data_IF_366944458634
#
_entry.id   IF_366944458634
#
_cell.length_a   1.000
_cell.length_b   1.000
_cell.length_c   1.000
_cell.angle_alpha   90.00
_cell.angle_beta   90.00
_cell.angle_gamma   90.00
#
_symmetry.space_group_name_H-M   'P 1'
#
loop_
_entity.id
_entity.type
_entity.pdbx_description
1 polymer ?
#
# COMPACT_ATOMS: atom_id res chain seq x y z
N UNK A 1 33.01 34.23 -5.06
CA UNK A 1 32.00 33.41 -6.05
C UNK A 1 32.69 33.05 -7.13
N UNK A 2 32.91 32.06 -7.51
CA UNK A 2 33.78 31.04 -8.59
C UNK A 2 32.70 31.54 -9.71
N UNK A 3 33.19 32.41 -11.04
CA UNK A 3 32.63 32.48 -12.17
C UNK A 3 33.15 31.16 -13.25
N UNK A 4 32.03 30.55 -13.04
CA UNK A 4 32.56 28.73 -14.19
C UNK A 4 32.22 29.97 -15.79
N UNK A 5 32.84 29.12 -16.84
CA UNK A 5 33.17 29.51 -17.94
C UNK A 5 32.37 28.43 -18.86
N UNK A 6 31.22 28.39 -19.76
CA UNK A 6 30.53 27.69 -20.40
C UNK A 6 31.54 27.21 -21.47
N UNK A 7 31.99 25.55 -21.33
CA UNK A 7 33.25 24.98 -22.21
C UNK A 7 32.95 25.19 -23.99
N UNK A 8 31.87 25.33 -24.45
CA UNK A 8 31.64 25.54 -25.34
C UNK A 8 31.20 26.66 -26.15
N UNK A 9 31.24 27.68 -25.36
CA UNK A 9 31.29 28.90 -25.67
C UNK A 9 31.86 30.53 -24.91
N UNK A 10 32.70 29.63 -23.55
CA UNK A 10 33.36 30.97 -22.73
C UNK A 10 32.19 31.60 -21.94
N UNK A 11 31.02 31.83 -22.16
CA UNK A 11 29.77 32.66 -21.83
C UNK A 11 30.16 32.14 -19.84
N UNK A 12 30.42 33.26 -19.41
CA UNK A 12 30.63 33.05 -17.91
C UNK A 12 29.02 32.67 -17.22
N UNK A 13 28.89 32.26 -15.78
CA UNK A 13 27.71 31.65 -15.38
C UNK A 13 28.32 32.25 -13.70
N UNK A 14 27.24 31.89 -13.08
CA UNK A 14 27.27 31.96 -11.40
C UNK A 14 27.15 30.15 -11.44
N UNK A 15 27.17 29.73 -9.82
CA UNK A 15 27.00 28.75 -9.38
C UNK A 15 25.58 28.67 -9.56
N UNK A 16 24.32 29.22 -9.51
CA UNK A 16 23.23 29.45 -9.19
C UNK A 16 22.81 29.65 -10.70
N UNK A 17 23.22 29.87 -11.98
CA UNK A 17 23.03 30.00 -13.23
C UNK A 17 23.23 27.88 -13.66
N UNK A 18 24.07 27.57 -13.58
CA UNK A 18 24.45 26.10 -13.41
C UNK A 18 23.26 25.29 -13.18
N UNK A 19 22.94 25.46 -11.83
CA UNK A 19 21.40 24.69 -11.86
C UNK A 19 20.27 24.83 -12.01
N UNK A 20 20.22 25.77 -13.23
CA UNK A 20 19.07 25.75 -14.44
C UNK A 20 19.53 24.88 -15.85
N UNK A 21 20.41 23.92 -15.82
CA UNK A 21 20.63 22.82 -16.86
C UNK A 21 21.02 22.92 -17.97
N UNK A 22 21.02 24.23 -18.38
CA UNK A 22 21.64 24.61 -19.78
C UNK A 22 22.07 26.10 -19.86
N UNK A 23 23.21 26.11 -20.57
CA UNK A 23 23.72 27.55 -20.75
C UNK A 23 23.04 28.00 -21.28
N UNK A 24 22.96 29.64 -21.03
CA UNK A 24 21.86 30.64 -21.68
C UNK A 24 22.76 31.39 -22.83
N UNK A 25 23.49 30.90 -23.48
CA UNK A 25 24.08 31.54 -24.74
C UNK A 25 24.36 30.64 -25.79
N UNK A 26 24.51 29.37 -25.34
CA UNK A 26 24.63 28.15 -26.96
C UNK A 26 23.27 27.06 -26.27
N UNK A 27 23.02 26.95 -25.04
CA UNK A 27 21.81 25.80 -25.08
C UNK A 27 22.47 24.45 -24.82
N UNK A 28 24.00 24.48 -24.68
CA UNK A 28 24.34 23.55 -24.25
C UNK A 28 23.86 23.10 -22.83
N UNK A 29 23.87 21.69 -22.27
CA UNK A 29 23.88 21.58 -21.01
C UNK A 29 24.63 21.13 -19.77
N UNK A 30 24.53 21.82 -18.98
CA UNK A 30 26.16 21.31 -17.82
C UNK A 30 25.71 20.31 -17.31
N UNK A 31 27.07 19.78 -17.58
CA UNK A 31 27.13 18.06 -16.83
C UNK A 31 26.75 17.63 -15.37
N UNK A 32 25.52 17.08 -15.33
CA UNK A 32 25.18 17.21 -13.63
C UNK A 32 26.12 16.10 -12.84
N UNK A 33 26.92 16.80 -12.26
CA UNK A 33 28.14 16.15 -11.05
C UNK A 33 27.35 14.77 -10.67
N UNK A 34 27.78 13.69 -11.42
CA UNK A 34 27.73 12.54 -10.49
C UNK A 34 27.45 11.64 -11.86
N UNK A 35 28.59 11.39 -12.37
CA UNK A 35 28.87 9.97 -13.61
C UNK A 35 30.03 9.90 -13.66
N UNK A 36 31.05 9.27 -12.71
CA UNK A 36 32.03 8.66 -13.19
C UNK A 36 32.23 7.40 -12.57
N UNK A 37 31.71 6.10 -13.59
CA UNK A 37 32.11 4.31 -13.37
C UNK A 37 32.88 4.64 -14.53
N UNK A 38 34.31 4.41 -14.11
CA UNK A 38 35.09 3.39 -15.11
C UNK A 38 35.38 2.38 -14.34
N UNK A 39 35.05 1.43 -15.23
CA UNK A 39 35.05 -0.37 -15.38
C UNK A 39 36.56 -0.79 -14.66
N UNK A 40 36.62 -1.60 -13.28
CA UNK A 40 37.31 -2.72 -13.68
C UNK A 40 37.32 -4.46 -14.10
N UNK A 41 37.86 -5.38 -14.15
CA UNK A 41 37.42 -6.30 -14.49
C UNK A 41 37.56 -7.31 -12.90
N UNK A 42 37.03 -8.68 -12.97
CA UNK A 42 35.94 -9.29 -11.84
C UNK A 42 37.56 -10.08 -12.02
N UNK A 43 37.83 -10.56 -10.47
CA UNK A 43 38.40 -11.87 -10.11
C UNK A 43 37.82 -13.11 -10.21
N UNK A 44 38.51 -14.04 -10.19
CA UNK A 44 38.01 -15.42 -10.95
C UNK A 44 37.35 -16.19 -9.16
N UNK A 45 36.88 -16.81 -9.21
CA UNK A 45 36.30 -17.88 -8.42
C UNK A 45 36.77 -19.06 -7.92
N UNK A 46 36.95 -19.01 -6.36
CA UNK A 46 37.57 -20.11 -5.84
C UNK A 46 35.95 -20.41 -4.75
N UNK A 47 36.30 -21.63 -4.13
CA UNK A 47 34.85 -22.64 -3.26
C UNK A 47 35.85 -22.38 -2.16
N UNK A 48 35.06 -21.72 -0.98
CA UNK A 48 35.01 -21.93 0.28
C UNK A 48 34.12 -20.93 1.14
N UNK A 49 33.43 -22.50 1.65
CA UNK A 49 32.23 -21.59 2.07
C UNK A 49 32.82 -21.24 3.89
N UNK A 50 32.44 -20.03 3.86
CA UNK A 50 32.17 -19.67 5.41
C UNK A 50 30.71 -19.38 6.09
N UNK A 51 30.75 -19.38 7.48
CA UNK A 51 29.29 -19.15 7.77
C UNK A 51 29.19 -17.90 7.82
N UNK A 52 27.71 -17.56 7.51
CA UNK A 52 26.90 -16.07 7.30
C UNK A 52 27.08 -14.88 9.10
N UNK A 53 27.95 -14.40 9.47
CA UNK A 53 28.10 -13.42 10.18
C UNK A 53 26.77 -12.71 9.94
N UNK A 54 25.60 -12.71 10.76
CA UNK A 54 24.79 -11.89 10.65
C UNK A 54 24.74 -10.65 11.27
N UNK A 55 25.92 -9.77 11.74
CA UNK A 55 26.49 -8.51 12.33
C UNK A 55 26.54 -7.57 11.83
N UNK A 56 26.24 -7.47 10.23
CA UNK A 56 26.58 -6.42 8.94
C UNK A 56 25.82 -5.64 8.56
N UNK A 57 24.00 -5.80 8.73
CA UNK A 57 23.03 -5.07 8.70
C UNK A 57 22.55 -4.21 9.65
N UNK A 58 23.48 -3.99 10.44
CA UNK A 58 22.90 -2.78 11.73
C UNK A 58 23.74 -1.25 11.82
N UNK A 59 24.17 -1.07 10.88
CA UNK A 59 25.15 0.31 10.21
C UNK A 59 24.15 1.59 10.73
N UNK A 60 22.89 1.18 10.98
CA UNK A 60 21.87 2.44 10.56
C UNK A 60 21.54 3.61 12.17
N UNK A 61 22.16 2.94 13.01
CA UNK A 61 22.14 3.02 14.44
C UNK A 61 22.62 3.84 15.16
N UNK A 62 24.30 4.40 14.52
CA UNK A 62 25.10 4.90 15.03
C UNK A 62 24.94 6.63 14.68
N UNK A 63 23.90 6.77 13.61
CA UNK A 63 23.81 8.19 12.93
C UNK A 63 22.77 8.96 13.92
N UNK A 64 21.49 8.69 14.40
CA UNK A 64 20.39 9.36 15.35
C UNK A 64 21.19 9.61 16.42
N UNK A 65 22.51 8.87 17.18
CA UNK A 65 23.05 9.82 18.36
C UNK A 65 23.87 11.33 18.22
N UNK A 66 23.98 10.88 16.85
CA UNK A 66 24.89 12.52 16.27
C UNK A 66 24.42 12.85 16.17
N UNK A 67 23.19 13.00 15.78
CA UNK A 67 21.81 13.93 15.13
C UNK A 67 21.85 14.63 16.64
N UNK A 68 21.16 13.96 17.44
CA UNK A 68 20.69 14.31 18.95
C UNK A 68 21.82 15.10 19.91
N UNK A 69 23.42 14.72 19.99
CA UNK A 69 24.00 15.14 20.12
C UNK A 69 24.51 16.41 19.85
N UNK A 70 24.32 16.56 18.58
CA UNK A 70 24.50 17.92 17.56
C UNK A 70 23.33 19.28 17.96
N UNK A 71 22.14 18.32 18.00
CA UNK A 71 21.15 19.26 18.22
C UNK A 71 21.51 19.75 19.70
N UNK A 72 21.72 18.99 21.06
CA UNK A 72 22.04 19.37 22.64
C UNK A 72 23.06 20.44 22.12
N UNK A 73 24.19 20.33 21.25
CA UNK A 73 25.38 21.24 21.43
C UNK A 73 25.48 22.62 20.49
N UNK A 74 24.35 22.44 19.89
CA UNK A 74 23.79 23.39 19.00
C UNK A 74 22.72 24.87 19.95
N UNK A 75 21.82 23.87 20.84
CA UNK A 75 21.44 24.96 21.90
C UNK A 75 21.60 25.22 23.34
N UNK A 76 23.04 25.21 23.10
CA UNK A 76 23.88 25.13 24.27
C UNK A 76 24.58 26.86 24.50
N UNK A 77 24.18 27.42 24.10
CA UNK A 77 24.52 29.26 24.15
C UNK A 77 23.54 29.86 25.10
N UNK A 78 24.17 30.75 25.88
CA UNK A 78 23.54 31.20 27.08
C UNK A 78 23.24 32.55 26.18
N UNK A 79 21.87 32.61 25.64
CA UNK A 79 21.30 34.50 26.07
C UNK A 79 20.39 34.28 26.89
N UNK A 80 20.66 35.74 27.93
CA UNK A 80 19.86 35.49 28.71
C UNK A 80 18.14 36.46 28.71
N UNK A 81 17.51 35.84 28.26
CA UNK A 81 16.11 35.95 27.53
C UNK A 81 15.18 34.58 28.10
N UNK A 82 13.79 34.62 28.47
CA UNK A 82 12.26 34.08 28.60
C UNK A 82 12.52 32.90 29.68
N UNK A 83 11.85 32.89 30.65
CA UNK A 83 11.22 32.20 31.55
C UNK A 83 9.99 31.45 31.26
N UNK A 84 9.10 32.06 30.08
CA UNK A 84 8.50 31.20 29.87
C UNK A 84 8.36 30.47 28.61
N UNK A 85 9.29 30.34 28.14
CA UNK A 85 9.25 29.57 26.86
C UNK A 85 9.83 28.09 27.37
N UNK A 86 10.48 27.90 28.36
CA UNK A 86 10.85 26.73 28.92
C UNK A 86 9.90 25.48 29.15
N UNK A 87 8.12 26.37 29.33
CA UNK A 87 7.85 25.20 29.97
C UNK A 87 6.82 24.20 28.61
N UNK A 88 6.73 24.89 27.53
CA UNK A 88 5.99 25.17 26.23
C UNK A 88 7.15 23.15 25.78
N UNK A 89 8.25 23.88 25.63
CA UNK A 89 9.52 22.90 25.41
C UNK A 89 9.26 21.84 26.30
N UNK A 90 9.60 21.54 27.52
CA UNK A 90 9.71 20.51 28.37
C UNK A 90 8.27 19.78 28.07
N UNK A 91 6.95 20.20 28.03
CA UNK A 91 5.97 19.90 27.72
C UNK A 91 6.26 18.89 26.24
N UNK A 92 6.26 19.70 25.03
CA UNK A 92 6.69 18.79 23.89
C UNK A 92 7.78 17.91 23.89
N UNK A 93 8.99 18.06 24.55
CA UNK A 93 10.20 17.30 24.70
C UNK A 93 9.42 16.17 25.69
N UNK A 94 8.66 16.31 26.77
CA UNK A 94 7.76 15.10 27.36
C UNK A 94 7.03 14.43 26.27
N UNK A 95 6.13 14.81 25.40
CA UNK A 95 5.04 14.46 24.48
C UNK A 95 6.22 13.77 23.50
N UNK A 96 7.35 14.03 23.11
CA UNK A 96 8.08 13.22 21.86
C UNK A 96 9.11 12.08 22.92
N UNK A 97 9.60 12.19 24.19
CA UNK A 97 9.85 10.70 24.76
C UNK A 97 8.88 10.13 24.99
N UNK A 98 7.50 10.18 25.06
CA UNK A 98 6.21 9.47 25.25
C UNK A 98 5.98 8.41 23.79
N UNK A 99 6.47 9.43 22.98
CA UNK A 99 6.25 8.83 21.73
C UNK A 99 7.37 7.94 21.02
N UNK A 100 8.23 8.19 21.39
CA UNK A 100 9.46 7.68 21.45
C UNK A 100 10.03 5.95 22.03
N UNK A 101 9.37 6.26 23.21
CA UNK A 101 8.66 5.07 24.16
C UNK A 101 7.89 4.20 24.10
N UNK A 102 6.75 4.79 23.38
CA UNK A 102 5.76 3.76 22.40
C UNK A 102 6.28 3.00 21.32
N UNK A 103 7.17 3.85 20.47
CA UNK A 103 7.80 3.03 19.09
C UNK A 103 8.66 2.00 19.37
N UNK A 104 9.49 2.15 20.72
CA UNK A 104 10.40 1.20 21.50
C UNK A 104 9.77 0.09 21.42
N UNK A 105 8.74 0.17 22.52
CA UNK A 105 7.43 -0.88 23.14
C UNK A 105 6.98 -1.99 21.77
N UNK A 106 6.22 -0.93 20.68
CA UNK A 106 5.87 -1.65 19.84
C UNK A 106 6.76 -2.57 18.89
N UNK A 107 8.42 -1.71 18.65
CA UNK A 107 9.23 -2.50 18.27
C UNK A 107 9.84 -3.80 19.16
N UNK A 108 9.67 -3.46 20.45
CA UNK A 108 10.24 -4.69 21.28
C UNK A 108 9.05 -5.85 20.95
N UNK A 109 7.72 -5.05 21.21
CA UNK A 109 6.43 -6.39 20.95
C UNK A 109 6.69 -7.15 19.78
N UNK A 110 6.97 -6.22 18.69
CA UNK A 110 6.92 -7.15 17.16
C UNK A 110 8.55 -7.83 17.13
N UNK A 111 9.34 -7.80 17.88
CA UNK A 111 10.24 -8.31 17.79
C UNK A 111 10.08 -9.82 18.35
N UNK A 112 9.51 -9.53 19.78
CA UNK A 112 8.82 -10.49 20.33
C UNK A 112 7.92 -11.63 19.49
N UNK A 113 6.95 -11.19 18.96
CA UNK A 113 6.26 -11.89 18.51
C UNK A 113 7.17 -12.27 17.12
N UNK A 114 7.88 -12.16 16.17
CA UNK A 114 8.68 -12.28 15.46
C UNK A 114 9.74 -13.51 15.50
N UNK A 115 9.99 -13.80 16.80
CA UNK A 115 10.89 -14.37 17.53
C UNK A 115 10.08 -15.96 18.21
N UNK A 116 8.87 -15.48 18.61
CA UNK A 116 7.95 -16.94 19.00
C UNK A 116 7.24 -17.50 17.54
N UNK A 117 7.39 -16.99 16.63
CA UNK A 117 6.85 -17.38 15.08
C UNK A 117 8.48 -17.86 14.71
N UNK A 118 9.70 -17.48 14.76
CA UNK A 118 10.74 -18.07 14.26
C UNK A 118 10.65 -19.38 15.32
N UNK A 119 10.58 -18.95 16.84
CA UNK A 119 10.87 -20.19 17.64
C UNK A 119 9.69 -21.68 17.96
N UNK A 120 8.61 -21.05 17.06
CA UNK A 120 7.47 -22.06 16.45
C UNK A 120 8.06 -23.04 15.61
N UNK A 121 8.24 -22.25 13.95
CA UNK A 121 8.96 -22.46 12.63
C UNK A 121 10.41 -23.72 13.94
N UNK A 122 11.05 -23.35 14.39
CA UNK A 122 12.10 -24.21 14.74
C UNK A 122 11.66 -25.52 15.94
N UNK A 123 10.87 -25.07 16.32
CA UNK A 123 9.98 -26.26 16.52
C UNK A 123 9.89 -27.04 15.70
N UNK A 124 8.83 -27.02 14.67
CA UNK A 124 8.80 -27.83 13.86
C UNK A 124 9.78 -28.12 12.83
N UNK A 125 10.75 -27.96 12.57
CA UNK A 125 11.97 -28.03 12.35
C UNK A 125 12.73 -29.66 13.13
N UNK A 126 12.53 -29.28 14.28
CA UNK A 126 13.30 -30.19 15.49
C UNK A 126 12.25 -31.35 15.38
N UNK A 127 11.09 -31.25 15.19
CA UNK A 127 9.90 -32.23 14.74
C UNK A 127 10.44 -33.23 13.87
N UNK A 128 10.75 -31.97 12.35
CA UNK A 128 11.17 -33.14 11.38
C UNK A 128 12.38 -33.91 11.40
N UNK A 129 13.25 -33.17 11.83
CA UNK A 129 14.64 -33.50 12.39
C UNK A 129 14.53 -35.28 13.05
N UNK A 130 13.68 -34.82 14.29
CA UNK A 130 13.48 -36.36 14.99
C UNK A 130 13.05 -37.38 14.16
N UNK A 131 11.93 -36.96 13.27
CA UNK A 131 11.33 -37.72 12.61
C UNK A 131 12.42 -38.40 11.49
N UNK A 132 12.90 -37.68 10.66
CA UNK A 132 14.20 -37.77 9.85
C UNK A 132 15.10 -38.86 11.16
N UNK A 133 15.91 -39.15 11.85
CA UNK A 133 16.41 -39.77 12.95
C UNK A 133 15.60 -41.01 13.05
N UNK A 134 14.46 -41.08 13.26
CA UNK A 134 13.33 -41.99 13.15
C UNK A 134 13.15 -42.79 12.07
N UNK A 135 13.09 -42.10 10.86
CA UNK A 135 13.01 -42.97 9.42
C UNK A 135 14.50 -43.48 9.39
N UNK A 136 15.44 -42.64 9.39
CA UNK A 136 17.08 -43.05 9.07
C UNK A 136 17.13 -44.63 10.00
N UNK A 137 16.60 -44.45 11.57
CA UNK A 137 16.80 -45.57 12.12
C UNK A 137 16.03 -46.85 11.74
N UNK A 138 15.03 -46.55 11.01
CA UNK A 138 13.99 -47.43 10.91
C UNK A 138 14.96 -48.13 9.36
N UNK A 139 15.74 -47.28 8.48
CA UNK A 139 16.30 -47.83 7.47
C UNK A 139 17.65 -49.12 7.81
N UNK A 140 18.02 -48.99 9.17
CA UNK A 140 19.25 -50.01 9.24
C UNK A 140 19.04 -50.77 9.80
N UNK A 141 17.48 -51.17 10.11
CA UNK A 141 17.37 -53.10 9.92
C UNK A 141 17.74 -53.49 8.64
N UNK A 142 18.52 -54.63 8.58
CA UNK A 142 18.65 -55.61 7.49
C UNK A 142 17.49 -55.90 6.35
N UNK A 143 17.02 -55.22 5.76
CA UNK A 143 16.31 -55.45 4.43
C UNK A 143 16.89 -54.75 3.47
N UNK A 144 16.60 -55.78 2.62
CA UNK A 144 17.93 -55.58 1.03
C UNK A 144 17.63 -54.30 0.50
N UNK A 145 19.27 -54.24 -0.21
CA UNK A 145 19.74 -52.46 -0.67
C UNK A 145 18.32 -51.70 -1.25
N UNK A 146 17.11 -52.97 -2.39
CA UNK A 146 16.07 -52.65 -2.98
C UNK A 146 15.63 -51.25 -1.88
N UNK A 147 15.27 -52.03 -0.53
CA UNK A 147 14.20 -51.20 -0.03
C UNK A 147 14.88 -49.45 0.63
N UNK A 148 16.03 -49.81 0.87
CA UNK A 148 16.79 -48.46 1.41
C UNK A 148 16.76 -47.82 0.39
N UNK A 149 17.58 -47.78 -0.69
CA UNK A 149 17.77 -47.33 -1.97
C UNK A 149 16.19 -46.73 -2.50
N UNK A 150 15.09 -46.95 -2.30
CA UNK A 150 13.88 -46.64 -2.16
C UNK A 150 13.45 -45.70 -1.36
N UNK A 151 13.62 -45.37 0.07
CA UNK A 151 14.00 -44.50 1.09
C UNK A 151 14.33 -43.52 0.90
N UNK A 152 15.88 -44.05 0.51
CA UNK A 152 16.37 -42.51 0.18
C UNK A 152 15.46 -41.98 -1.06
N UNK A 153 15.23 -42.15 -2.19
CA UNK A 153 14.66 -41.92 -3.11
C UNK A 153 13.72 -40.95 -2.62
N UNK A 154 12.54 -41.74 -1.57
CA UNK A 154 11.55 -41.00 -1.53
C UNK A 154 11.76 -39.68 -0.62
N UNK A 155 12.91 -39.92 0.66
CA UNK A 155 13.92 -38.61 1.54
C UNK A 155 14.32 -37.33 0.30
N UNK A 156 14.86 -37.93 -0.47
CA UNK A 156 15.21 -37.32 -1.20
C UNK A 156 14.05 -36.08 -2.60
N UNK A 157 12.83 -36.85 -2.91
CA UNK A 157 11.65 -36.26 -3.25
C UNK A 157 11.00 -35.52 -1.92
N UNK A 158 11.16 -35.40 -0.58
CA UNK A 158 10.53 -34.83 0.11
C UNK A 158 11.02 -33.77 0.59
N UNK A 159 12.80 -33.58 0.40
CA UNK A 159 13.35 -32.49 0.66
C UNK A 159 13.35 -31.76 -0.58
N UNK A 160 13.06 -31.65 -1.89
CA UNK A 160 13.02 -31.09 -2.97
C UNK A 160 12.00 -30.56 -2.98
N UNK A 161 10.78 -31.50 -2.72
CA UNK A 161 9.68 -30.59 -2.34
C UNK A 161 9.54 -29.39 -1.09
N UNK A 162 10.07 -29.69 -0.40
CA UNK A 162 10.08 -28.45 1.18
C UNK A 162 11.56 -27.60 0.69
N UNK A 163 11.95 -28.00 -0.17
CA UNK A 163 13.08 -26.80 -0.23
C UNK A 163 12.12 -26.00 -1.60
N UNK A 164 11.68 -26.33 -2.82
CA UNK A 164 10.38 -25.27 -3.31
C UNK A 164 8.71 -25.07 -2.69
N UNK A 165 9.05 -25.77 -1.70
CA UNK A 165 7.85 -25.33 -0.39
C UNK A 165 8.33 -23.84 -0.05
N UNK A 166 9.72 -23.86 0.48
CA UNK A 166 10.54 -22.74 1.02
C UNK A 166 10.76 -21.51 0.76
N UNK A 167 11.23 -22.53 -1.07
CA UNK A 167 11.64 -21.19 -1.85
C UNK A 167 10.10 -20.34 -2.53
N UNK A 168 9.13 -21.04 -2.42
CA UNK A 168 7.20 -20.00 -2.97
C UNK A 168 7.14 -19.70 -1.72
N UNK A 169 7.06 -19.97 -0.64
CA UNK A 169 6.69 -19.39 0.48
C UNK A 169 7.69 -17.84 1.13
N UNK A 170 9.05 -17.86 0.39
CA UNK A 170 9.88 -16.51 0.75
C UNK A 170 10.31 -15.96 -0.36
N UNK A 171 9.49 -16.51 -2.01
CA UNK A 171 9.95 -15.41 -3.12
C UNK A 171 8.79 -14.19 -2.75
N UNK A 172 9.61 -13.08 -3.38
CA UNK A 172 8.66 -12.37 -3.52
C UNK A 172 7.43 -12.46 -4.09
N UNK A 173 6.43 -11.34 -3.37
CA UNK A 173 5.49 -11.30 -4.42
C UNK A 173 5.17 -10.74 -5.73
N UNK A 174 5.17 -11.91 -6.83
CA UNK A 174 4.44 -11.36 -7.97
C UNK A 174 3.85 -10.30 -8.32
N UNK A 175 4.28 -9.13 -9.23
CA UNK A 175 3.53 -8.01 -8.92
C UNK A 175 2.14 -8.19 -9.82
N UNK A 176 0.95 -7.10 -9.88
CA UNK A 176 0.09 -7.40 -9.89
C UNK A 176 -0.24 -8.04 -11.29
N UNK A 177 -1.01 -8.31 -12.02
CA UNK A 177 -1.21 -8.75 -13.35
C UNK A 177 -1.91 -7.61 -14.44
N UNK A 178 -1.59 -7.57 -15.68
CA UNK A 178 -2.01 -6.34 -16.78
C UNK A 178 -3.51 -5.92 -16.47
N UNK A 179 -3.57 -4.63 -16.20
CA UNK A 179 -4.71 -4.35 -16.48
C UNK A 179 -5.11 -3.99 -17.68
N UNK A 180 -6.12 -4.49 -18.42
CA UNK A 180 -7.17 -4.13 -19.78
C UNK A 180 -7.99 -3.30 -19.41
N UNK A 181 -7.80 -1.66 -19.23
CA UNK A 181 -9.02 -0.72 -18.76
C UNK A 181 -9.61 -0.37 -20.73
N UNK A 182 -10.80 0.11 -21.02
CA UNK A 182 -11.24 0.12 -22.46
C UNK A 182 -12.37 0.72 -21.99
N UNK A 183 -12.45 2.39 -22.35
CA UNK A 183 -13.41 2.96 -23.11
C UNK A 183 -14.46 2.47 -24.04
N UNK A 184 -15.93 2.20 -23.90
CA UNK A 184 -16.54 1.46 -25.06
C UNK A 184 -17.72 2.83 -25.34
N UNK A 185 -18.04 2.90 -26.04
CA UNK A 185 -19.34 4.08 -26.65
C UNK A 185 -18.83 5.61 -26.31
N UNK A 186 -17.99 5.89 -27.87
CA UNK A 186 -17.27 7.42 -27.95
C UNK A 186 -18.19 8.73 -28.16
N UNK A 187 -19.75 8.07 -28.49
CA UNK A 187 -20.68 9.61 -28.34
C UNK A 187 -21.51 9.54 -27.48
N UNK A 188 -21.44 9.82 -25.92
CA UNK A 188 -21.84 10.00 -24.91
C UNK A 188 -20.64 10.91 -24.21
N UNK A 189 -19.90 11.12 -24.72
CA UNK A 189 -18.36 12.10 -23.55
C UNK A 189 -18.76 13.44 -23.64
N UNK A 190 -19.61 14.15 -24.55
CA UNK A 190 -19.58 15.01 -25.20
C UNK A 190 -17.96 15.49 -25.65
N UNK A 191 -17.80 16.82 -25.10
CA UNK A 191 -16.17 17.30 -25.19
C UNK A 191 -14.92 16.57 -24.73
N UNK A 192 -15.17 15.20 -23.89
CA UNK A 192 -14.15 14.61 -23.50
C UNK A 192 -13.86 13.26 -24.70
N UNK A 193 -12.05 13.43 -25.40
CA UNK A 193 -11.99 12.54 -25.94
C UNK A 193 -11.94 11.32 -24.95
N UNK A 194 -12.38 9.80 -25.58
CA UNK A 194 -12.48 8.90 -25.03
C UNK A 194 -10.77 7.87 -24.42
N UNK A 195 -9.92 8.27 -25.33
CA UNK A 195 -8.80 7.94 -25.08
C UNK A 195 -8.14 9.00 -23.63
N UNK A 196 -8.70 9.89 -23.52
CA UNK A 196 -7.69 10.69 -22.22
C UNK A 196 -9.20 10.74 -21.55
N UNK A 197 -10.69 10.14 -21.72
CA UNK A 197 -10.91 9.20 -20.37
C UNK A 197 -10.16 7.82 -19.48
N UNK A 198 -9.88 7.06 -20.66
CA UNK A 198 -9.46 5.74 -20.49
C UNK A 198 -7.70 6.16 -19.75
N UNK A 199 -7.33 7.29 -20.15
CA UNK A 199 -5.48 7.92 -19.54
C UNK A 199 -6.39 7.94 -18.40
N UNK A 200 -7.01 8.56 -17.74
CA UNK A 200 -7.47 8.85 -16.04
C UNK A 200 -7.80 7.76 -15.46
N UNK A 201 -8.41 7.15 -16.37
CA UNK A 201 -9.03 5.70 -15.56
C UNK A 201 -7.78 4.67 -15.69
N UNK A 202 -7.06 4.73 -16.93
CA UNK A 202 -5.78 3.74 -16.27
C UNK A 202 -4.69 4.75 -14.99
N UNK A 203 -4.79 5.82 -15.18
CA UNK A 203 -3.25 6.59 -14.08
C UNK A 203 -4.23 6.36 -12.74
N UNK A 204 -5.72 6.23 -12.50
CA UNK A 204 -6.69 6.22 -11.39
C UNK A 204 -6.42 4.65 -10.44
N UNK A 205 -6.53 3.39 -11.43
CA UNK A 205 -6.71 1.96 -11.29
C UNK A 205 -5.53 1.72 -11.01
N UNK A 206 -3.90 2.14 -11.54
CA UNK A 206 -2.72 1.81 -11.17
C UNK A 206 -2.63 2.10 -9.59
N UNK A 207 -3.04 3.28 -9.06
CA UNK A 207 -2.72 4.28 -7.63
C UNK A 207 -3.17 3.01 -7.01
N UNK A 208 -3.81 1.88 -7.10
CA UNK A 208 -4.62 0.92 -5.89
C UNK A 208 -3.96 -0.31 -6.24
N UNK A 209 -3.94 -0.48 -8.10
CA UNK A 209 -3.80 -1.78 -8.39
C UNK A 209 -2.45 -2.34 -8.16
N UNK A 210 -1.38 -1.30 -8.25
CA UNK A 210 0.07 -1.68 -7.46
C UNK A 210 -0.02 -2.67 -6.35
N UNK A 211 -0.88 -2.13 -5.51
CA UNK A 211 -1.39 -3.05 -3.67
C UNK A 211 -1.78 -4.86 -4.02
N UNK A 212 -1.94 -4.93 -5.14
CA UNK A 212 -2.48 -6.33 -5.24
C UNK A 212 -2.01 -7.82 -5.73
N UNK A 213 -0.43 -7.98 -5.41
CA UNK A 213 0.37 -8.67 -6.03
C UNK A 213 -0.35 -9.66 -6.28
N UNK A 214 0.17 -10.79 -6.93
CA UNK A 214 -0.56 -11.78 -7.36
C UNK A 214 -2.17 -12.37 -7.85
N UNK A 215 -2.98 -10.94 -8.39
CA UNK A 215 -3.51 -10.88 -8.77
C UNK A 215 -3.86 -10.42 -9.97
N UNK A 216 -4.72 -11.08 -10.13
CA UNK A 216 -5.86 -11.18 -12.01
C UNK A 216 -6.39 -10.64 -11.77
N UNK A 217 -7.07 -9.78 -12.78
CA UNK A 217 -8.28 -9.31 -13.17
C UNK A 217 -9.15 -9.40 -14.97
N UNK A 218 -9.95 -9.57 -15.17
CA UNK A 218 -10.56 -9.72 -16.08
C UNK A 218 -10.83 -8.44 -15.97
N UNK A 219 -11.03 -8.18 -18.13
CA UNK A 219 -11.03 -6.68 -18.61
C UNK A 219 -12.10 -5.81 -18.37
N UNK A 220 -11.70 -4.42 -18.19
CA UNK A 220 -12.73 -3.64 -17.57
C UNK A 220 -13.14 -2.72 -18.89
N UNK A 221 -14.17 -2.62 -19.17
CA UNK A 221 -15.13 -1.65 -19.76
C UNK A 221 -15.59 -0.69 -19.24
N UNK A 222 -15.73 0.64 -19.58
CA UNK A 222 -16.00 2.06 -18.86
C UNK A 222 -16.66 2.76 -20.37
N UNK A 223 -18.23 2.77 -19.82
CA UNK A 223 -19.10 3.52 -20.18
C UNK A 223 -19.45 4.97 -19.37
N UNK A 224 -20.03 6.25 -20.50
CA UNK A 224 -20.78 6.67 -19.94
C UNK A 224 -22.15 6.75 -19.48
N UNK A 225 -22.81 6.95 -18.56
CA UNK A 225 -24.04 6.67 -18.04
C UNK A 225 -24.82 8.11 -17.24
N UNK A 226 -26.36 8.58 -17.57
CA UNK A 226 -26.78 9.32 -17.26
C UNK A 226 -27.22 9.21 -15.70
N UNK A 227 -27.43 7.77 -15.31
CA UNK A 227 -27.92 7.04 -14.10
C UNK A 227 -26.87 7.28 -12.44
N UNK A 228 -25.67 7.86 -13.09
CA UNK A 228 -24.45 7.75 -12.36
C UNK A 228 -24.00 6.93 -12.21
N UNK A 229 -22.50 6.60 -12.03
CA UNK A 229 -21.45 5.77 -11.38
C UNK A 229 -22.06 4.61 -10.88
N UNK A 230 -21.19 3.15 -11.76
CA UNK A 230 -21.66 2.41 -11.34
C UNK A 230 -21.06 0.92 -11.50
N UNK A 231 -20.84 -0.50 -10.73
CA UNK A 231 -20.44 -1.47 -11.61
C UNK A 231 -21.58 -2.29 -11.76
N UNK A 232 -21.66 -2.50 -13.16
CA UNK A 232 -22.73 -3.81 -12.96
C UNK A 232 -22.24 -5.04 -13.12
N UNK A 233 -23.88 -5.67 -12.60
CA UNK A 233 -23.79 -7.12 -12.33
C UNK A 233 -23.08 -7.60 -13.39
N UNK A 234 -22.98 -9.00 -13.42
CA UNK A 234 -22.58 -10.03 -14.25
C UNK A 234 -21.08 -9.49 -14.71
N UNK A 235 -20.65 -10.27 -16.22
CA UNK A 235 -19.78 -10.38 -17.62
C UNK A 235 -20.65 -9.39 -18.77
N UNK A 236 -20.05 -8.65 -18.97
CA UNK A 236 -20.33 -8.52 -21.03
C UNK A 236 -19.72 -9.61 -21.19
N UNK A 237 -20.08 -9.69 -23.05
CA UNK A 237 -20.05 -11.02 -23.78
C UNK A 237 -18.42 -11.24 -23.96
N UNK A 238 -17.30 -10.94 -23.46
CA UNK A 238 -16.37 -11.10 -23.53
C UNK A 238 -15.69 -11.33 -22.41
N UNK A 239 -16.39 -11.79 -21.36
CA UNK A 239 -16.16 -11.69 -19.78
C UNK A 239 -15.47 -10.80 -19.84
N UNK A 240 -15.89 -9.35 -19.59
CA UNK A 240 -15.15 -8.54 -19.21
C UNK A 240 -16.16 -7.64 -18.15
N UNK A 241 -15.64 -6.84 -17.39
CA UNK A 241 -16.31 -5.90 -15.95
C UNK A 241 -17.13 -4.98 -16.81
N UNK A 242 -17.63 -4.57 -16.67
CA UNK A 242 -18.67 -3.10 -17.52
C UNK A 242 -18.66 -2.02 -15.88
N UNK A 243 -18.23 -0.96 -16.05
CA UNK A 243 -18.07 0.10 -15.13
C UNK A 243 -19.41 1.26 -15.87
N UNK A 244 -19.62 1.99 -15.14
CA UNK A 244 -20.46 3.35 -15.55
C UNK A 244 -19.97 4.26 -14.98
N UNK A 245 -19.72 5.31 -15.53
CA UNK A 245 -19.25 6.78 -14.79
C UNK A 245 -20.37 7.81 -15.53
N UNK A 246 -20.43 8.49 -14.91
CA UNK A 246 -21.04 10.12 -15.01
C UNK A 246 -20.15 11.00 -15.12
N UNK A 247 -19.48 11.36 -16.47
CA UNK A 247 -18.79 12.95 -16.45
C UNK A 247 -18.72 13.34 -17.73
N UNK A 248 -19.08 14.57 -17.34
CA UNK A 248 -19.64 15.99 -18.46
C UNK A 248 -18.13 16.83 -19.03
N UNK A 249 -17.38 16.66 -20.21
CA UNK A 249 -16.34 16.81 -20.54
C UNK A 249 -15.10 16.66 -19.42
N UNK A 250 -14.50 17.66 -19.76
CA UNK A 250 -12.93 17.44 -18.83
C UNK A 250 -12.57 17.82 -17.47
N UNK A 251 -13.64 16.95 -16.68
CA UNK A 251 -13.72 16.64 -15.34
C UNK A 251 -12.92 15.69 -14.75
N UNK A 252 -11.87 15.32 -15.09
CA UNK A 252 -10.69 14.46 -14.71
C UNK A 252 -10.77 13.73 -13.06
N UNK A 253 -10.73 14.98 -12.56
CA UNK A 253 -10.59 14.57 -10.96
C UNK A 253 -11.78 14.10 -10.59
N UNK A 254 -12.88 14.25 -11.08
CA UNK A 254 -14.63 13.97 -10.94
C UNK A 254 -14.72 12.22 -11.43
N UNK A 255 -13.97 12.27 -12.99
CA UNK A 255 -13.62 10.60 -13.59
C UNK A 255 -12.91 9.77 -12.72
N UNK A 256 -11.97 10.14 -12.27
CA UNK A 256 -10.98 10.10 -11.30
C UNK A 256 -11.55 9.36 -9.86
N UNK A 257 -12.55 9.96 -9.20
CA UNK A 257 -12.51 9.99 -8.42
C UNK A 257 -14.18 8.63 -8.16
N UNK A 258 -15.10 8.74 -9.09
CA UNK A 258 -16.34 8.00 -9.55
C UNK A 258 -15.37 6.64 -10.40
N UNK A 259 -14.44 6.28 -11.00
CA UNK A 259 -14.06 4.99 -11.50
C UNK A 259 -13.15 4.49 -10.45
N UNK A 260 -12.45 5.43 -9.82
CA UNK A 260 -11.69 4.18 -8.30
C UNK A 260 -13.03 3.94 -7.58
N UNK A 261 -13.94 4.38 -6.87
CA UNK A 261 -15.10 4.29 -6.34
C UNK A 261 -15.67 3.14 -7.51
N UNK A 262 -16.51 2.51 -8.37
CA UNK A 262 -16.67 1.51 -8.92
C UNK A 262 -15.27 0.35 -9.14
N UNK A 263 -13.77 0.89 -9.64
CA UNK A 263 -12.94 -0.33 -9.16
C UNK A 263 -13.02 -0.86 -8.05
N UNK A 264 -12.89 -0.04 -6.88
CA UNK A 264 -12.78 -0.72 -5.20
C UNK A 264 -13.61 -1.83 -5.20
N UNK A 265 -14.68 -1.66 -5.74
CA UNK A 265 -16.28 -2.55 -5.69
C UNK A 265 -16.26 -4.13 -6.36
N UNK A 266 -14.84 -3.43 -7.84
CA UNK A 266 -15.00 -4.89 -8.33
C UNK A 266 -13.65 -5.38 -7.44
N UNK A 267 -12.45 -4.87 -6.70
CA UNK A 267 -10.93 -5.31 -6.01
C UNK A 267 -11.76 -5.79 -4.56
N UNK A 268 -13.22 -5.28 -3.98
CA UNK A 268 -13.58 -5.86 -3.39
C UNK A 268 -14.89 -7.28 -3.05
N UNK A 269 -14.60 -7.86 -4.73
CA UNK A 269 -15.58 -8.74 -4.93
C UNK A 269 -17.18 -8.66 -4.78
N UNK A 270 -17.62 -7.61 -5.82
CA UNK A 270 -19.08 -7.15 -5.23
C UNK A 270 -19.67 -8.33 -6.05
N UNK A 271 -20.86 -8.41 -5.21
CA UNK A 271 -22.02 -9.66 -5.38
C UNK A 271 -23.17 -9.27 -5.12
N UNK A 272 -24.29 -9.75 -6.21
CA UNK A 272 -25.64 -9.38 -5.43
C UNK A 272 -26.35 -10.47 -4.54
N UNK A 273 -26.93 -9.54 -3.80
CA UNK A 273 -27.67 -9.79 -2.14
C UNK A 273 -27.68 -9.15 -1.11
N UNK A 274 -28.42 -10.14 -0.18
CA UNK A 274 -28.83 -8.91 1.23
C UNK A 274 -27.21 -8.84 1.96
N UNK A 275 -26.56 -8.10 2.22
CA UNK A 275 -25.55 -7.33 2.98
C UNK A 275 -26.14 -6.43 3.93
N UNK A 276 -26.24 -6.68 5.19
CA UNK A 276 -26.09 -5.74 5.79
C UNK A 276 -24.95 -4.82 6.66
N UNK A 277 -24.29 -4.93 6.23
CA UNK A 277 -22.77 -4.38 6.27
C UNK A 277 -22.13 -3.91 4.88
N UNK A 278 -23.06 -4.09 3.82
CA UNK A 278 -22.30 -3.30 2.29
C UNK A 278 -22.09 -1.60 2.23
N UNK A 279 -22.79 -1.03 3.52
CA UNK A 279 -22.06 0.50 3.99
C UNK A 279 -20.87 0.17 3.88
N UNK A 280 -19.98 -0.53 4.65
CA UNK A 280 -18.37 -0.67 5.04
C UNK A 280 -17.77 -0.81 3.51
N UNK A 281 -18.24 -1.38 2.46
CA UNK A 281 -18.05 -1.58 1.23
C UNK A 281 -17.42 -0.74 0.41
N UNK A 282 -19.25 0.76 0.41
CA UNK A 282 -19.20 2.01 0.41
C UNK A 282 -18.12 3.18 0.67
N UNK A 283 -17.72 2.60 2.11
CA UNK A 283 -16.94 3.66 3.22
C UNK A 283 -15.72 3.22 2.34
N UNK A 284 -14.98 2.46 1.70
CA UNK A 284 -13.60 1.76 1.07
C UNK A 284 -13.72 2.00 -0.29
N UNK A 285 -15.03 2.16 -0.93
CA UNK A 285 -15.10 2.55 -1.91
C UNK A 285 -14.68 4.31 -2.15
N UNK A 286 -15.59 5.32 -1.22
CA UNK A 286 -15.10 6.41 -0.98
C UNK A 286 -13.76 6.64 -0.34
N UNK A 287 -13.11 5.47 0.31
CA UNK A 287 -11.43 5.84 0.65
C UNK A 287 -10.52 5.32 -0.53
N UNK A 288 -11.17 4.64 -1.32
CA UNK A 288 -10.40 4.68 -2.93
C UNK A 288 -10.27 5.94 -3.21
N UNK A 289 -11.49 6.15 -3.36
CA UNK A 289 -11.98 7.58 -4.16
C UNK A 289 -10.89 8.87 -3.79
N UNK A 290 -10.75 9.31 -2.55
CA UNK A 290 -10.06 10.15 -2.10
C UNK A 290 -8.38 10.04 -1.83
N UNK A 291 -8.08 8.73 -1.59
CA UNK A 291 -6.83 7.73 -1.70
C UNK A 291 -6.07 7.97 -3.20
N UNK A 292 -6.87 7.48 -4.29
CA UNK A 292 -6.26 7.89 -5.53
C UNK A 292 -6.30 9.24 -6.39
N UNK A 293 -6.94 10.12 -5.76
CA UNK A 293 -6.90 11.73 -6.31
C UNK A 293 -5.72 12.34 -5.59
N UNK A 294 -5.38 11.46 -4.16
CA UNK A 294 -4.44 11.88 -3.45
C UNK A 294 -2.89 11.83 -3.85
N UNK A 295 -3.03 10.46 -4.25
CA UNK A 295 -1.96 9.61 -5.06
C UNK A 295 -1.65 9.83 -6.70
N UNK A 296 -2.63 10.07 -7.45
CA UNK A 296 -2.95 10.63 -8.41
C UNK A 296 -1.84 12.04 -8.58
N UNK A 297 -2.60 13.34 -7.86
CA UNK A 297 -1.80 13.93 -7.83
C UNK A 297 -0.79 14.69 -7.23
N UNK A 298 0.26 13.60 -6.63
CA UNK A 298 1.48 13.44 -6.62
C UNK A 298 2.20 13.32 -7.60
N UNK A 299 1.47 11.64 -8.45
CA UNK A 299 2.12 11.43 -9.48
C UNK A 299 2.34 12.06 -10.72
N UNK A 300 1.14 13.01 -10.98
CA UNK A 300 0.82 13.80 -12.17
C UNK A 300 2.18 14.88 -12.25
N UNK A 301 2.15 15.74 -10.97
CA UNK A 301 3.19 16.34 -10.70
C UNK A 301 4.84 15.95 -11.62
N UNK A 302 5.06 14.85 -11.93
CA UNK A 302 5.97 14.38 -12.43
C UNK A 302 5.74 13.54 -13.45
N UNK A 303 5.11 12.30 -13.51
CA UNK A 303 4.34 11.50 -14.58
C UNK A 303 3.02 10.65 -14.64
N UNK A 304 2.39 12.32 -15.27
CA UNK A 304 0.83 12.32 -16.06
C UNK A 304 1.13 11.42 -17.07
N UNK A 305 -0.43 11.20 -17.43
CA UNK A 305 -0.37 10.31 -18.80
C UNK A 305 0.00 11.31 -20.29
N UNK A 306 -0.39 12.45 -20.19
CA UNK A 306 0.38 13.26 -20.79
C UNK A 306 0.99 14.67 -20.40
N UNK A 307 1.98 14.69 -20.91
CA UNK A 307 3.65 15.38 -19.71
C UNK A 307 2.71 17.14 -19.75
N UNK A 308 1.63 17.40 -20.77
CA UNK A 308 0.77 18.93 -20.68
C UNK A 308 -0.21 18.79 -19.23
N UNK A 309 -0.49 17.70 -18.52
CA UNK A 309 -1.63 17.41 -17.43
C UNK A 309 -0.82 17.87 -16.37
N UNK A 310 0.92 17.97 -16.65
CA UNK A 310 1.42 18.19 -15.06
C UNK A 310 0.90 19.43 -13.91
N UNK A 311 0.17 20.20 -14.68
CA UNK A 311 -0.48 21.68 -13.84
C UNK A 311 -1.79 20.98 -13.37
N UNK A 312 -2.64 19.65 -13.94
CA UNK A 312 -3.73 19.54 -13.18
C UNK A 312 -3.67 18.44 -12.30
N UNK A 313 -2.58 18.02 -11.84
CA UNK A 313 -2.40 17.72 -10.50
C UNK A 313 -2.43 18.28 -9.08
N UNK A 314 -3.19 19.97 -9.26
CA UNK A 314 -3.69 20.64 -8.38
C UNK A 314 -5.43 20.19 -8.44
N UNK A 315 -5.74 20.33 -9.46
CA UNK A 315 -6.90 19.94 -9.18
C UNK A 315 -7.66 18.58 -9.02
N UNK A 316 -6.86 17.78 -9.05
CA UNK A 316 -7.16 16.88 -8.45
C UNK A 316 -6.81 16.95 -6.59
N UNK A 317 -5.83 17.57 -6.32
CA UNK A 317 -5.38 17.76 -5.18
C UNK A 317 -6.84 18.69 -4.09
N UNK A 318 -6.85 19.52 -5.06
CA UNK A 318 -7.91 20.16 -4.51
C UNK A 318 -8.96 19.67 -4.41
N UNK A 319 -10.01 19.18 -5.29
CA UNK A 319 -11.26 18.12 -5.58
C UNK A 319 -11.37 17.03 -4.13
N UNK A 320 -9.91 16.43 -3.58
CA UNK A 320 -9.73 15.71 -2.86
C UNK A 320 -10.21 16.52 -1.33
N UNK A 321 -9.33 17.60 -1.52
CA UNK A 321 -9.69 18.26 -0.27
C UNK A 321 -10.65 18.82 0.49
N UNK A 322 -11.67 19.61 -1.00
CA UNK A 322 -13.11 19.44 -0.91
C UNK A 322 -13.86 19.00 -0.26
N UNK A 323 -13.25 17.54 -1.03
CA UNK A 323 -14.62 16.22 -0.67
C UNK A 323 -14.18 16.44 0.77
N UNK A 324 -13.36 16.25 1.41
CA UNK A 324 -12.87 16.24 2.74
C UNK A 324 -13.31 17.37 3.25
N UNK A 325 -13.32 18.44 3.28
CA UNK A 325 -14.23 19.65 3.85
C UNK A 325 -15.06 19.26 4.23
N UNK A 326 -16.10 18.55 3.45
CA UNK A 326 -17.65 18.28 3.13
C UNK A 326 -18.10 17.18 4.32
N UNK A 327 -17.26 17.04 4.49
CA UNK A 327 -17.44 15.37 5.62
C UNK A 327 -18.20 15.91 7.15
N UNK A 328 -18.66 15.34 7.27
CA UNK A 328 -20.01 15.71 9.02
C UNK A 328 -18.97 15.92 9.95
N UNK A 329 -18.34 16.63 10.54
CA UNK A 329 -17.70 16.66 11.81
C UNK A 329 -17.80 15.59 12.78
N UNK A 330 -17.32 14.88 13.31
CA UNK A 330 -17.55 13.66 14.85
C UNK A 330 -18.38 14.64 16.16
N UNK A 331 -18.26 15.63 16.10
CA UNK A 331 -18.95 16.94 17.02
C UNK A 331 -18.26 15.75 18.14
N UNK A 332 -17.12 16.12 18.31
CA UNK A 332 -16.01 15.47 19.36
C UNK A 332 -16.01 14.09 19.91
N UNK A 333 -16.84 13.29 19.04
CA UNK A 333 -17.16 11.76 19.36
C UNK A 333 -15.93 10.93 18.58
N UNK A 334 -15.66 9.73 19.06
CA UNK A 334 -15.16 8.55 18.60
C UNK A 334 -15.22 8.15 17.35
N UNK A 335 -15.29 7.91 16.93
CA UNK A 335 -15.56 7.08 15.46
C UNK A 335 -16.33 6.04 15.72
N UNK A 336 -16.52 4.84 17.01
CA UNK A 336 -16.90 3.91 18.06
C UNK A 336 -18.53 4.43 18.11
N UNK A 337 -17.80 5.96 18.64
CA UNK A 337 -19.05 6.49 19.39
C UNK A 337 -20.51 7.03 18.08
N UNK A 338 -19.65 7.98 17.29
CA UNK A 338 -20.58 7.95 16.22
C UNK A 338 -20.92 6.83 15.14
N UNK A 339 -20.58 6.02 15.03
CA UNK A 339 -20.85 4.83 14.19
C UNK A 339 -22.05 4.20 15.25
N UNK A 340 -22.07 3.95 16.50
CA UNK A 340 -23.43 3.25 16.91
C UNK A 340 -24.72 4.28 16.81
N UNK A 341 -24.25 5.61 17.14
CA UNK A 341 -25.46 6.30 16.60
C UNK A 341 -26.11 6.33 15.49
N UNK A 342 -25.11 6.13 14.27
CA UNK A 342 -25.74 5.93 12.81
C UNK A 342 -25.81 4.35 11.89
N UNK A 343 -25.17 3.48 13.01
CA UNK A 343 -25.43 2.01 12.41
C UNK A 343 -26.50 1.48 11.70
N UNK A 344 -27.87 2.03 12.69
CA UNK A 344 -29.06 1.93 11.83
C UNK A 344 -29.09 2.26 10.65
N UNK A 345 -29.33 3.28 10.34
CA UNK A 345 -29.00 3.85 9.20
C UNK A 345 -27.98 3.70 8.40
N UNK A 346 -26.81 3.49 8.42
CA UNK A 346 -25.52 2.61 7.36
C UNK A 346 -26.34 1.56 7.17
N UNK A 347 -27.12 0.34 7.74
CA UNK A 347 -27.62 -0.40 7.53
C UNK A 347 -28.41 -0.56 6.47
N UNK A 348 -29.18 0.30 6.58
CA UNK A 348 -30.56 0.08 5.96
C UNK A 348 -30.12 1.41 4.59
N UNK A 349 -29.88 2.20 4.70
CA UNK A 349 -29.20 3.30 3.73
C UNK A 349 -27.57 2.86 3.53
N UNK A 350 -27.36 2.00 2.60
CA UNK A 350 -25.77 1.48 2.57
C UNK A 350 -25.01 2.90 2.18
N UNK A 351 -25.86 3.33 0.55
CA UNK A 351 -25.12 4.06 -0.16
C UNK A 351 -25.10 5.95 0.80
N UNK A 352 -25.24 5.93 1.71
CA UNK A 352 -25.80 7.67 2.28
C UNK A 352 -24.01 8.22 2.34
N UNK A 353 -23.61 8.89 1.16
CA UNK A 353 -22.26 8.98 1.32
C UNK A 353 -21.91 9.81 2.26
N UNK A 354 -22.21 11.06 2.69
CA UNK A 354 -22.17 11.74 4.01
C UNK A 354 -21.67 10.78 4.92
N UNK A 355 -22.25 10.50 5.21
CA UNK A 355 -21.89 9.35 6.38
C UNK A 355 -20.99 8.22 5.95
N UNK A 356 -20.63 7.15 4.68
CA UNK A 356 -19.49 6.71 4.74
C UNK A 356 -18.43 7.20 4.43
N UNK A 357 -18.80 8.65 4.29
CA UNK A 357 -17.03 9.70 3.99
C UNK A 357 -16.62 9.73 5.07
N UNK A 358 -17.28 9.93 6.53
CA UNK A 358 -16.84 9.97 7.93
C UNK A 358 -16.08 8.33 8.38
N UNK A 359 -16.90 7.36 7.94
CA UNK A 359 -15.90 6.25 8.07
C UNK A 359 -14.44 6.32 7.05
N UNK A 360 -14.62 6.57 5.48
CA UNK A 360 -13.40 6.62 5.04
C UNK A 360 -12.61 7.54 5.14
N UNK A 361 -12.85 8.69 5.95
CA UNK A 361 -11.47 9.51 5.98
C UNK A 361 -10.69 8.83 7.47
N UNK A 362 -11.40 7.94 8.42
CA UNK A 362 -10.72 7.39 9.09
C UNK A 362 -9.60 5.94 8.64
N UNK A 363 -10.59 5.68 7.71
CA UNK A 363 -9.62 4.35 6.67
C UNK A 363 -8.77 4.96 5.99
N UNK A 364 -8.63 6.25 5.52
CA UNK A 364 -8.07 6.95 4.52
C UNK A 364 -6.74 7.17 5.28
N UNK A 365 -6.34 7.74 6.48
CA UNK A 365 -5.26 7.56 7.30
C UNK A 365 -4.86 6.27 7.52
N UNK A 366 -4.31 5.36 8.05
CA UNK A 366 -4.37 4.32 7.71
C UNK A 366 -3.89 3.79 6.41
N UNK A 367 -4.52 3.53 5.15
CA UNK A 367 -4.35 3.14 3.66
C UNK A 367 -3.30 4.49 3.28
N UNK A 368 -3.00 5.46 4.08
CA UNK A 368 -2.31 6.39 3.16
C UNK A 368 -0.83 5.81 3.95
N UNK A 369 -1.13 5.73 5.04
CA UNK A 369 0.42 5.41 5.84
C UNK A 369 0.54 4.17 5.25
N UNK A 370 0.19 2.79 5.29
CA UNK A 370 0.64 1.16 5.03
C UNK A 370 -0.31 0.98 3.54
N UNK A 371 -0.26 1.45 2.71
CA UNK A 371 -0.67 1.39 1.53
C UNK A 371 -1.09 -0.10 0.98
N UNK A 372 0.05 -0.96 1.20
CA UNK A 372 0.04 -2.37 1.00
C UNK A 372 -1.05 -3.16 1.48
N UNK A 373 -1.81 -2.71 2.73
CA UNK A 373 -2.65 -3.20 2.90
C UNK A 373 -3.99 -3.40 2.01
N UNK A 374 -4.26 -2.23 1.00
CA UNK A 374 -5.53 -2.32 0.12
C UNK A 374 -5.36 -4.06 -0.30
N UNK A 375 -4.61 -4.82 -0.62
CA UNK A 375 -4.50 -6.23 -0.25
C UNK A 375 -5.96 -6.83 0.31
N UNK A 376 -6.00 -6.41 1.44
CA UNK A 376 -6.91 -7.26 2.18
C UNK A 376 -8.18 -6.90 1.61
N UNK A 377 -8.99 -5.95 0.62
CA UNK A 377 -9.75 -5.36 0.70
C UNK A 377 -10.95 -7.09 -0.49
N UNK A 378 -9.43 -7.53 -1.16
CA UNK A 378 -9.77 -7.94 -1.86
C UNK A 378 -10.22 -9.95 -1.16
N UNK A 379 -10.17 -9.81 -0.10
CA UNK A 379 -10.73 -10.87 0.63
C UNK A 379 -12.23 -10.95 1.55
N UNK A 380 -13.05 -9.20 1.03
CA UNK A 380 -14.09 -9.10 1.15
C UNK A 380 -15.11 -10.19 0.17
N UNK A 381 -15.93 -9.80 0.74
CA UNK A 381 -17.17 -10.10 -0.04
C UNK A 381 -17.19 -11.62 -0.78
N UNK A 382 -16.27 -12.65 0.23
CA UNK A 382 -16.20 -14.23 -0.57
C UNK A 382 -16.66 -15.03 0.66
N UNK A 383 -17.91 -14.63 1.13
CA UNK A 383 -18.74 -15.83 2.11
C UNK A 383 -19.81 -16.22 1.10
N UNK A 384 -20.43 -17.58 1.18
CA UNK A 384 -21.79 -18.07 1.02
C UNK A 384 -22.77 -17.21 2.07
N UNK A 385 -24.21 -16.81 1.15
CA UNK A 385 -24.72 -16.70 1.62
C UNK A 385 -25.46 -16.86 3.08
N UNK A 386 -24.81 -16.33 4.20
CA UNK A 386 -25.61 -16.57 5.34
C UNK A 386 -27.03 -15.77 5.56
N UNK A 387 -27.93 -16.82 5.79
CA UNK A 387 -29.21 -16.17 5.93
C UNK A 387 -29.26 -15.94 7.55
N UNK A 388 -29.10 -14.35 7.25
CA UNK A 388 -29.52 -13.67 8.53
C UNK A 388 -28.72 -12.27 8.79
N UNK A 389 -29.22 -11.11 9.68
CA UNK A 389 -28.48 -10.10 9.72
C UNK A 389 -27.02 -10.53 10.34
N UNK A 390 -26.00 -10.12 9.90
CA UNK A 390 -25.25 -10.51 10.32
C UNK A 390 -24.43 -9.08 10.77
N UNK A 391 -23.85 -9.18 12.42
CA UNK A 391 -23.35 -7.93 12.91
C UNK A 391 -21.96 -7.64 12.55
N UNK A 392 -21.74 -6.42 12.75
CA UNK A 392 -20.55 -6.06 12.23
C UNK A 392 -19.22 -6.49 12.71
N UNK A 393 -19.19 -6.70 13.77
CA UNK A 393 -18.09 -7.48 14.73
C UNK A 393 -17.86 -8.76 14.23
N UNK A 394 -18.99 -9.68 13.66
CA UNK A 394 -19.02 -10.96 12.87
C UNK A 394 -18.32 -10.53 11.47
N UNK A 395 -18.86 -9.41 10.84
CA UNK A 395 -18.44 -9.56 9.68
C UNK A 395 -16.73 -9.04 9.41
N UNK A 396 -16.45 -8.28 10.35
CA UNK A 396 -14.43 -7.82 10.50
C UNK A 396 -14.17 -9.48 11.23
N UNK A 397 -14.40 -9.75 12.04
CA UNK A 397 -14.05 -11.67 12.25
C UNK A 397 -13.85 -12.42 11.17
N UNK A 398 -15.24 -12.58 10.37
CA UNK A 398 -14.79 -12.97 9.30
C UNK A 398 -13.88 -13.07 8.07
N UNK A 399 -13.63 -11.11 8.32
CA UNK A 399 -12.89 -11.08 6.87
C UNK A 399 -11.25 -10.84 7.62
N UNK A 400 -11.18 -10.44 8.82
CA UNK A 400 -10.00 -11.20 9.66
C UNK A 400 -9.49 -12.62 9.42
N UNK A 401 -10.40 -13.99 9.62
CA UNK A 401 -9.83 -15.10 9.14
C UNK A 401 -9.27 -15.13 8.18
N UNK A 402 -9.94 -14.28 6.78
CA UNK A 402 -9.72 -14.73 5.36
C UNK A 402 -8.29 -13.94 5.01
N UNK A 403 -8.25 -13.00 5.76
CA UNK A 403 -6.91 -12.27 4.66
C UNK A 403 -5.53 -13.01 4.94
N UNK A 404 -4.55 -12.67 4.73
CA UNK A 404 -3.69 -13.08 4.43
C UNK A 404 -2.72 -12.64 5.86
N UNK A 405 -1.90 -13.79 6.43
CA UNK A 405 -1.44 -13.03 7.47
C UNK A 405 -1.13 -11.81 7.40
N UNK A 406 -0.19 -11.89 6.78
CA UNK A 406 0.58 -10.32 6.59
C UNK A 406 -0.85 -8.99 6.92
N UNK A 407 -1.81 -9.21 6.78
CA UNK A 407 -2.91 -8.07 6.74
C UNK A 407 -3.77 -7.98 8.13
N UNK A 408 -3.96 -9.44 8.86
CA UNK A 408 -4.85 -9.65 9.85
C UNK A 408 -4.33 -8.37 10.77
N UNK A 409 -3.22 -7.25 11.00
CA UNK A 409 -2.86 -6.73 12.30
C UNK A 409 -3.83 -5.29 11.37
N UNK A 410 -3.61 -5.30 10.17
CA UNK A 410 -4.90 -4.18 9.62
C UNK A 410 -6.35 -4.26 10.04
N UNK A 411 -6.77 -5.82 9.88
CA UNK A 411 -8.56 -5.00 9.88
C UNK A 411 -8.20 -5.85 11.83
N UNK A 412 -7.53 -5.80 12.15
CA UNK A 412 -7.55 -5.23 13.68
C UNK A 412 -8.01 -4.14 14.19
N UNK A 413 -6.84 -2.94 13.25
CA UNK A 413 -6.70 -1.86 13.52
C UNK A 413 -7.96 -1.31 13.00
N UNK A 414 -8.93 -1.47 12.25
CA UNK A 414 -10.07 -1.16 11.64
C UNK A 414 -11.07 -1.63 12.60
N UNK A 415 -10.49 -2.88 13.29
CA UNK A 415 -12.02 -2.95 14.40
C UNK A 415 -11.94 -1.76 15.43
N UNK A 416 -10.68 -1.74 15.56
CA UNK A 416 -9.95 -0.64 16.99
C UNK A 416 -10.50 0.79 16.70
N UNK A 417 -11.03 1.28 15.17
CA UNK A 417 -11.80 2.48 14.70
C UNK A 417 -13.40 2.51 16.00
N UNK A 418 -14.22 1.21 15.61
CA UNK A 418 -15.12 0.89 15.70
C UNK A 418 -15.43 0.63 17.24
N UNK A 419 -14.32 0.57 18.23
CA UNK A 419 -14.19 -0.62 19.72
C UNK A 419 -14.24 -1.84 19.55
N UNK A 420 -14.24 -2.51 18.32
CA UNK A 420 -14.47 -4.00 18.15
C UNK A 420 -13.03 -4.47 18.30
N UNK A 421 -13.33 -5.62 19.27
CA UNK A 421 -12.06 -6.53 19.20
C UNK A 421 -12.25 -7.57 18.34
N UNK A 422 -11.25 -8.02 17.30
CA UNK A 422 -11.30 -8.85 16.08
C UNK A 422 -10.28 -9.48 16.69
N UNK A 423 -11.10 -10.63 16.86
CA UNK A 423 -10.19 -12.18 17.21
C UNK A 423 -10.30 -13.41 16.64
#
# INVERSE_FOLDING_TARGET
MSIFRCPSCQTPHTDAERLLGKCAGCGTPFPLEGNASAAAPAPAVTNDFQPVNWNVWFGGALNITIVVLLIILVFRQPTPVVVERDEVIAQEVEKFGNKLQRLENLVNANRTAKNAEIGAFQSRVDTLDTKFAELNAAVVRPGTEAKSKAQAEQISRIEAKLEALAERAFAPPAPPGPLEIKVINHKDWNDAVPENVQAVCVSAAKEIWQHFPNRRLEPITIANSPSGPMVRFGRGPDGERRVLIQIKGRFWAQCAYQFSHEFCHILCNYREGKNPNHWFEEALCETASLFTLRRMAKTWTTNPPYSNWKSYSVSLSDFADETMREVPSLNGMTLAAWFAKNEATLRTNNTDRPRNRVVALALLKILEQEPHHWQAVGYLNQWEPKDGEQSFAAYLADWHRRVPVVHQPFVKDVGKLFDIQVK
#
